data_IF_289356946730
#
_entry.id   IF_289356946730
#
_cell.length_a   1.000
_cell.length_b   1.000
_cell.length_c   1.000
_cell.angle_alpha   90.00
_cell.angle_beta   90.00
_cell.angle_gamma   90.00
#
_symmetry.space_group_name_H-M   'P 1'
#
loop_
_entity.id
_entity.type
_entity.pdbx_description
1 polymer ?
#
# COMPACT_ATOMS: atom_id res chain seq x y z
N UNK A 1 97.42 28.07 20.50
CA UNK A 1 97.21 27.44 19.28
C UNK A 1 95.86 26.84 18.99
N UNK A 2 94.92 27.08 18.73
CA UNK A 2 94.12 27.05 17.51
C UNK A 2 94.51 25.80 16.54
N UNK A 3 92.83 25.57 16.07
CA UNK A 3 91.45 25.75 15.74
C UNK A 3 90.52 24.92 15.46
N UNK A 4 89.45 25.13 15.89
CA UNK A 4 88.50 24.30 14.86
C UNK A 4 88.10 23.13 14.90
N UNK A 5 87.21 22.61 15.08
CA UNK A 5 85.34 22.50 14.44
C UNK A 5 84.12 21.73 14.42
N UNK A 6 82.87 22.65 14.20
CA UNK A 6 82.05 22.39 14.78
C UNK A 6 81.22 21.37 14.60
N UNK A 7 80.21 20.67 15.17
CA UNK A 7 78.77 20.02 14.62
C UNK A 7 78.18 19.66 15.92
N UNK A 8 76.92 20.57 16.42
CA UNK A 8 75.64 20.42 16.60
C UNK A 8 74.70 19.47 17.93
N UNK A 9 74.41 19.98 18.97
CA UNK A 9 73.70 18.98 19.73
C UNK A 9 72.52 18.85 19.11
N UNK A 10 72.00 17.72 19.77
CA UNK A 10 70.66 16.83 19.66
C UNK A 10 70.09 16.87 20.74
N UNK A 11 69.14 17.22 21.27
CA UNK A 11 68.52 16.59 22.58
C UNK A 11 67.57 15.72 23.16
N UNK A 12 67.57 15.39 24.64
CA UNK A 12 67.05 14.74 24.98
C UNK A 12 65.25 14.42 24.74
N UNK A 13 64.85 13.37 24.28
CA UNK A 13 63.28 12.98 24.32
C UNK A 13 63.06 11.72 25.17
N UNK A 14 62.24 12.65 26.32
CA UNK A 14 61.47 11.23 27.35
C UNK A 14 60.21 10.37 26.83
N UNK A 15 60.41 9.34 26.24
CA UNK A 15 59.35 8.06 25.43
C UNK A 15 57.97 8.77 26.84
N UNK A 16 57.03 9.08 25.84
CA UNK A 16 55.56 9.36 26.93
C UNK A 16 54.80 8.00 26.39
N UNK A 17 54.54 6.99 27.38
CA UNK A 17 53.48 5.90 26.87
C UNK A 17 52.44 6.67 26.55
N UNK A 18 52.68 5.88 25.24
CA UNK A 18 51.20 6.61 24.14
C UNK A 18 50.98 4.88 23.35
N UNK A 19 50.42 4.04 23.73
CA UNK A 19 50.12 2.60 23.24
C UNK A 19 48.78 1.89 24.71
N UNK A 20 48.23 2.81 25.22
CA UNK A 20 46.89 1.95 25.78
C UNK A 20 45.63 2.37 24.35
N UNK A 21 45.70 1.13 23.97
CA UNK A 21 44.85 1.05 22.48
C UNK A 21 43.63 1.03 22.98
N UNK A 22 42.33 2.64 22.99
CA UNK A 22 41.17 2.56 22.96
C UNK A 22 40.59 1.38 22.08
N UNK A 23 40.15 0.22 22.70
CA UNK A 23 39.03 -0.85 22.74
C UNK A 23 37.98 -0.52 22.39
N UNK A 24 37.12 -0.08 21.05
CA UNK A 24 36.14 -0.05 20.69
C UNK A 24 34.97 0.83 20.61
N UNK A 25 35.38 2.15 20.53
CA UNK A 25 34.72 3.31 19.84
C UNK A 25 34.18 3.12 18.30
N UNK A 26 33.48 1.50 18.10
CA UNK A 26 32.90 1.61 16.55
C UNK A 26 32.42 3.18 16.61
N UNK A 27 32.50 3.87 15.29
CA UNK A 27 31.84 4.65 14.70
C UNK A 27 30.12 4.98 15.16
N UNK A 28 30.02 5.69 16.33
CA UNK A 28 28.56 5.03 16.21
C UNK A 28 27.55 5.63 15.39
N UNK A 29 26.23 5.42 14.53
CA UNK A 29 25.80 5.45 13.76
C UNK A 29 24.62 7.11 13.84
N UNK A 30 25.12 7.60 12.79
CA UNK A 30 24.78 9.02 12.55
C UNK A 30 23.19 8.88 13.09
N UNK A 31 22.53 9.47 13.00
CA UNK A 31 20.90 9.99 13.61
C UNK A 31 20.45 9.97 11.77
N UNK A 32 20.55 9.83 10.85
CA UNK A 32 20.75 9.60 9.37
C UNK A 32 19.60 9.11 9.21
N UNK A 33 19.15 7.99 9.77
CA UNK A 33 18.07 7.01 8.94
C UNK A 33 16.42 7.32 9.39
N UNK A 34 16.40 7.38 10.58
CA UNK A 34 14.95 8.04 11.87
C UNK A 34 14.61 9.28 10.93
N UNK A 35 15.44 10.23 9.99
CA UNK A 35 15.39 11.52 9.92
C UNK A 35 14.60 11.48 8.35
N UNK A 36 15.67 10.22 7.52
CA UNK A 36 15.24 10.14 6.18
C UNK A 36 14.11 9.76 5.91
N UNK A 37 13.48 8.35 6.76
CA UNK A 37 12.34 7.85 6.78
C UNK A 37 11.21 8.46 7.72
N UNK A 38 11.18 9.78 8.58
CA UNK A 38 9.99 10.75 9.17
C UNK A 38 9.84 12.14 7.74
N UNK A 39 10.74 12.36 7.24
CA UNK A 39 10.77 13.58 5.96
C UNK A 39 9.82 12.71 4.94
N UNK A 40 10.70 11.33 4.35
CA UNK A 40 9.64 10.61 3.32
C UNK A 40 8.09 10.55 3.75
N UNK A 41 7.99 9.97 5.46
CA UNK A 41 6.80 9.88 5.67
C UNK A 41 5.98 10.90 5.68
N UNK A 42 6.34 11.98 6.13
CA UNK A 42 5.55 13.55 6.14
C UNK A 42 5.55 14.14 4.88
N UNK A 43 6.07 13.48 3.88
CA UNK A 43 5.72 13.93 2.42
C UNK A 43 4.53 12.90 2.07
N UNK A 44 4.93 11.70 2.21
CA UNK A 44 3.55 10.90 2.09
C UNK A 44 2.41 11.46 2.48
N UNK A 45 2.75 11.73 3.72
CA UNK A 45 1.11 12.14 4.77
C UNK A 45 0.48 13.59 3.96
N UNK A 46 2.02 14.30 3.58
CA UNK A 46 1.22 15.61 3.42
C UNK A 46 0.25 15.67 1.73
N UNK A 47 1.17 14.61 0.76
CA UNK A 47 0.60 14.08 -0.23
C UNK A 47 -1.02 13.74 -0.37
N UNK A 48 -1.35 12.38 0.34
CA UNK A 48 -2.68 12.43 1.09
C UNK A 48 -3.63 13.24 1.40
N UNK A 49 -3.05 13.97 2.26
CA UNK A 49 -3.98 15.61 2.66
C UNK A 49 -4.34 16.26 1.18
N UNK A 50 -3.30 16.52 0.69
CA UNK A 50 -3.63 17.23 -0.24
C UNK A 50 -3.98 16.24 -1.34
N UNK A 51 -4.02 15.22 -1.52
CA UNK A 51 -5.08 14.75 -2.88
C UNK A 51 -6.49 14.63 -2.01
N UNK A 52 -6.65 14.35 -0.74
CA UNK A 52 -7.86 14.28 0.00
C UNK A 52 -8.90 15.36 0.03
N UNK A 53 -7.79 16.64 0.43
CA UNK A 53 -8.85 18.11 0.37
C UNK A 53 -9.18 18.09 -0.74
N UNK A 54 -8.41 17.94 -2.21
CA UNK A 54 -8.63 18.23 -3.22
C UNK A 54 -9.77 17.46 -3.79
N UNK A 55 -9.90 16.12 -3.55
CA UNK A 55 -11.13 15.62 -4.02
C UNK A 55 -12.44 15.91 -2.97
N UNK A 56 -12.40 15.79 -1.75
CA UNK A 56 -13.06 16.52 -1.02
C UNK A 56 -14.19 18.11 -1.61
N UNK A 57 -13.30 18.98 -1.88
CA UNK A 57 -13.24 19.86 -2.28
C UNK A 57 -13.75 19.55 -4.06
N UNK A 58 -13.77 18.79 -4.33
CA UNK A 58 -13.47 18.67 -6.15
C UNK A 58 -14.78 17.96 -6.62
N UNK A 59 -15.12 17.72 -7.96
CA UNK A 59 -16.30 17.27 -8.49
C UNK A 59 -16.50 15.76 -8.50
N UNK A 60 -15.04 14.83 -8.08
CA UNK A 60 -14.71 13.87 -8.19
C UNK A 60 -15.50 13.18 -6.48
N UNK A 61 -15.53 13.79 -5.67
CA UNK A 61 -16.62 13.47 -4.22
C UNK A 61 -18.66 13.61 -5.17
N UNK A 62 -18.77 12.24 -5.33
CA UNK A 62 -19.66 12.19 -6.26
C UNK A 62 -20.24 11.07 -6.08
N UNK A 63 -21.59 10.43 -5.91
CA UNK A 63 -21.81 8.62 -5.68
C UNK A 63 -21.24 8.25 -7.20
N UNK A 64 -21.35 6.97 -6.95
CA UNK A 64 -21.07 6.19 -8.40
C UNK A 64 -22.17 5.13 -7.80
N UNK A 65 -23.55 5.19 -9.10
CA UNK A 65 -24.29 4.31 -8.59
C UNK A 65 -24.16 2.81 -9.36
N UNK A 66 -25.28 2.10 -8.80
CA UNK A 66 -24.43 0.33 -8.97
C UNK A 66 -25.31 0.29 -10.22
N UNK A 67 -25.50 0.89 -11.03
CA UNK A 67 -26.21 0.35 -12.00
C UNK A 67 -27.79 -0.28 -12.50
N UNK A 68 -28.28 -0.57 -13.33
CA UNK A 68 -29.35 -1.31 -13.51
C UNK A 68 -29.81 -2.61 -12.56
N UNK A 69 -28.28 -3.42 -12.54
CA UNK A 69 -28.21 -4.85 -11.66
C UNK A 69 -28.51 -4.54 -10.08
N UNK A 70 -28.96 -5.12 -9.89
CA UNK A 70 -29.20 -5.44 -7.75
C UNK A 70 -28.81 -6.62 -7.14
N UNK A 71 -27.71 -6.71 -6.81
CA UNK A 71 -26.97 -7.34 -5.60
C UNK A 71 -28.27 -8.00 -5.33
N UNK A 72 -27.77 -9.59 -5.32
CA UNK A 72 -28.71 -10.04 -4.05
C UNK A 72 -28.80 -10.38 -2.52
N UNK A 73 -29.86 -10.54 -2.49
CA UNK A 73 -30.25 -10.17 -1.30
C UNK A 73 -29.65 -10.31 0.08
N UNK A 74 -28.80 -11.56 0.07
CA UNK A 74 -27.96 -12.08 0.69
C UNK A 74 -26.80 -11.24 1.28
N UNK A 75 -26.28 -11.42 -0.30
CA UNK A 75 -25.13 -10.10 -0.69
C UNK A 75 -25.12 -9.15 0.50
N UNK A 76 -26.28 -8.45 -0.16
CA UNK A 76 -26.54 -6.42 0.50
C UNK A 76 -26.51 -7.06 2.19
N UNK A 77 -27.27 -8.49 2.79
CA UNK A 77 -27.34 -8.56 4.46
C UNK A 77 -25.96 -8.60 4.63
N UNK A 78 -24.98 -9.08 4.01
CA UNK A 78 -24.00 -9.47 4.82
C UNK A 78 -22.68 -8.56 4.77
N UNK A 79 -22.99 -7.81 3.60
CA UNK A 79 -21.70 -6.35 3.28
C UNK A 79 -22.56 -5.17 4.19
N UNK A 80 -23.76 -4.76 4.51
CA UNK A 80 -24.11 -4.31 5.55
C UNK A 80 -23.93 -4.99 6.76
N UNK A 81 -24.34 -6.12 7.17
CA UNK A 81 -23.35 -6.83 8.74
C UNK A 81 -22.10 -6.25 8.83
N UNK A 82 -21.55 -6.69 8.17
CA UNK A 82 -19.94 -6.45 7.90
C UNK A 82 -19.13 -4.92 8.25
N UNK A 83 -20.07 -4.52 7.56
CA UNK A 83 -20.00 -2.98 7.53
C UNK A 83 -19.82 -2.32 8.67
N UNK A 84 -21.40 -2.60 9.55
CA UNK A 84 -21.75 -2.81 10.77
C UNK A 84 -20.33 -2.84 11.77
N UNK A 85 -20.37 -3.83 11.63
CA UNK A 85 -19.26 -4.69 12.83
C UNK A 85 -17.90 -4.05 12.68
N UNK A 86 -17.70 -3.78 11.39
CA UNK A 86 -16.06 -3.09 11.38
C UNK A 86 -16.20 -1.62 11.59
N UNK A 87 -17.17 -1.03 11.32
CA UNK A 87 -16.95 0.46 12.28
C UNK A 87 -17.23 0.72 13.13
N UNK A 88 -17.91 -0.21 14.07
CA UNK A 88 -18.91 -0.42 15.49
C UNK A 88 -17.24 -0.87 16.31
N UNK A 89 -16.45 -1.74 15.69
CA UNK A 89 -14.97 -2.34 16.42
C UNK A 89 -14.21 -1.20 15.78
N UNK A 90 -13.86 -0.19 15.05
CA UNK A 90 -12.94 0.81 15.01
C UNK A 90 -12.69 1.57 16.32
N UNK A 91 -14.13 1.88 16.85
CA UNK A 91 -13.67 2.81 18.51
C UNK A 91 -13.31 1.66 19.35
N UNK A 92 -13.42 0.43 19.37
CA UNK A 92 -13.36 0.10 20.46
C UNK A 92 -11.77 -0.41 20.16
N UNK A 93 -10.99 -0.64 18.62
CA UNK A 93 -9.51 -0.93 18.69
C UNK A 93 -9.00 0.46 18.84
N UNK A 94 -9.25 2.00 18.64
CA UNK A 94 -8.66 2.71 19.08
C UNK A 94 -8.67 3.29 20.73
N UNK A 95 -9.74 2.50 21.33
CA UNK A 95 -10.03 2.62 22.44
C UNK A 95 -8.65 1.87 23.32
N UNK A 96 -8.47 0.30 22.80
CA UNK A 96 -7.58 -0.97 23.74
C UNK A 96 -6.36 -0.33 22.87
N UNK A 97 -5.93 0.07 21.69
CA UNK A 97 -4.38 0.30 21.36
C UNK A 97 -3.62 1.78 21.62
N UNK A 98 -4.71 2.52 21.59
CA UNK A 98 -4.55 4.36 21.57
C UNK A 98 -4.71 4.46 22.96
N UNK A 99 -5.89 4.50 23.32
CA UNK A 99 -6.13 5.34 24.57
C UNK A 99 -6.29 5.13 25.62
N UNK A 100 -6.20 3.36 25.90
CA UNK A 100 -6.04 2.61 27.34
C UNK A 100 -4.58 2.64 27.80
N UNK A 101 -3.50 2.26 26.58
CA UNK A 101 -1.75 2.22 26.66
C UNK A 101 -1.49 3.97 27.00
N UNK A 102 -2.47 4.61 26.11
CA UNK A 102 -2.07 6.28 26.56
C UNK A 102 -1.93 6.20 27.58
N UNK A 103 -3.58 6.18 28.34
CA UNK A 103 -3.80 6.24 29.85
C UNK A 103 -2.62 5.66 30.95
N UNK A 104 -2.35 4.94 30.56
CA UNK A 104 -1.92 3.61 31.76
C UNK A 104 0.10 4.28 31.68
N UNK A 105 0.51 4.09 30.40
CA UNK A 105 1.69 4.38 30.27
C UNK A 105 2.31 5.30 29.64
N UNK A 106 1.44 6.54 29.30
CA UNK A 106 2.03 8.17 29.03
C UNK A 106 2.59 7.72 27.65
N UNK A 107 2.55 7.07 27.05
CA UNK A 107 2.95 6.98 25.65
C UNK A 107 2.18 6.08 24.69
N UNK A 108 2.48 6.76 23.22
CA UNK A 108 1.78 5.96 22.08
C UNK A 108 2.89 4.35 22.05
N UNK A 109 2.06 3.37 21.94
CA UNK A 109 2.97 2.07 21.87
C UNK A 109 3.54 1.57 20.25
N UNK A 110 4.00 0.67 19.85
CA UNK A 110 4.09 0.50 18.40
C UNK A 110 2.71 -0.01 17.92
N UNK A 111 2.11 -0.54 18.67
CA UNK A 111 1.63 -0.99 18.04
C UNK A 111 0.18 -0.21 18.08
N UNK A 112 -0.09 1.26 18.77
CA UNK A 112 -1.04 2.38 18.75
C UNK A 112 -0.59 2.95 16.84
N UNK A 113 0.85 3.23 16.77
CA UNK A 113 1.10 3.50 15.45
C UNK A 113 1.08 2.77 14.46
N UNK A 114 1.41 1.39 14.38
CA UNK A 114 0.82 0.57 13.21
C UNK A 114 -0.74 0.79 12.82
N UNK A 115 -1.18 1.04 14.40
CA UNK A 115 -2.81 0.99 13.84
C UNK A 115 -3.19 2.44 13.19
N UNK A 116 -2.52 3.36 13.22
CA UNK A 116 -2.66 4.02 12.79
C UNK A 116 -2.20 4.35 11.28
N UNK A 117 -0.80 3.60 11.18
CA UNK A 117 -0.17 3.88 10.00
C UNK A 117 -0.87 2.88 9.02
N UNK A 118 -1.62 1.24 10.07
CA UNK A 118 -2.36 0.53 8.49
C UNK A 118 -3.29 1.17 8.31
N UNK A 119 -4.13 1.92 8.58
CA UNK A 119 -4.98 3.00 8.31
C UNK A 119 -4.88 3.81 6.68
N UNK A 120 -3.57 4.87 7.34
CA UNK A 120 -3.61 5.48 6.10
C UNK A 120 -2.83 4.64 5.04
N UNK A 121 -2.94 3.29 4.81
CA UNK A 121 -2.55 2.45 3.65
C UNK A 121 -3.61 2.42 2.64
N UNK A 122 -4.85 2.61 3.57
CA UNK A 122 -6.15 2.80 2.59
C UNK A 122 -6.08 3.85 1.69
N UNK A 123 -5.21 4.97 1.65
CA UNK A 123 -5.06 5.62 0.65
C UNK A 123 -4.31 5.14 -0.85
N UNK A 124 -3.86 4.29 -0.88
CA UNK A 124 -2.71 3.13 -1.29
C UNK A 124 -3.48 2.11 -2.08
N UNK A 125 -4.40 1.58 -1.70
CA UNK A 125 -4.79 0.63 -2.08
C UNK A 125 -5.84 0.96 -3.73
N UNK A 126 -6.16 2.05 -3.73
CA UNK A 126 -7.03 1.64 -5.29
C UNK A 126 -5.73 2.48 -6.45
N UNK A 127 -4.46 2.52 -5.70
CA UNK A 127 -3.31 2.77 -6.70
C UNK A 127 -3.05 1.41 -7.45
N UNK A 128 -3.25 0.42 -6.92
CA UNK A 128 -3.65 -0.72 -7.99
C UNK A 128 -4.15 -0.66 -9.65
N UNK A 129 -5.04 0.09 -9.51
CA UNK A 129 -5.66 0.77 -10.70
C UNK A 129 -4.97 1.49 -11.32
N UNK A 130 -4.05 2.12 -11.15
CA UNK A 130 -3.33 3.26 -11.91
C UNK A 130 -3.41 3.70 -13.38
N UNK A 131 -2.56 2.34 -13.77
CA UNK A 131 -2.69 2.12 -15.48
C UNK A 131 -4.47 1.83 -16.22
N UNK A 132 -4.30 0.75 -15.61
CA UNK A 132 -5.50 0.17 -16.07
C UNK A 132 -6.74 -0.52 -15.23
N UNK A 133 -7.87 -0.31 -14.68
CA UNK A 133 -8.65 -0.90 -13.60
C UNK A 133 -8.68 -2.72 -13.67
N UNK A 134 -7.95 -3.18 -12.71
CA UNK A 134 -7.51 -4.17 -12.39
C UNK A 134 -8.32 -5.11 -11.23
N UNK A 135 -8.87 -4.30 -10.10
CA UNK A 135 -9.84 -4.28 -9.37
C UNK A 135 -11.12 -3.12 -9.00
N UNK A 136 -12.26 -3.91 -8.87
CA UNK A 136 -13.39 -3.15 -8.46
C UNK A 136 -14.22 -3.40 -7.55
N UNK A 137 -14.69 -2.31 -7.08
CA UNK A 137 -15.65 -2.67 -5.33
C UNK A 137 -17.34 -2.65 -5.90
N UNK A 138 -17.72 -3.31 -4.88
CA UNK A 138 -19.35 -3.09 -5.10
C UNK A 138 -19.64 -1.63 -4.87
N UNK A 139 -19.99 -0.87 -6.47
CA UNK A 139 -20.85 0.09 -5.35
C UNK A 139 -22.07 0.33 -5.32
N UNK A 140 -22.84 -0.98 -4.93
CA UNK A 140 -24.17 -0.86 -3.79
C UNK A 140 -23.49 -0.11 -2.57
N UNK A 141 -22.43 -0.33 -1.95
CA UNK A 141 -22.10 0.22 -0.56
C UNK A 141 -21.73 1.19 -0.87
N UNK A 142 -21.61 2.05 0.22
CA UNK A 142 -21.48 3.37 0.13
C UNK A 142 -20.12 4.26 -0.16
N UNK A 143 -20.61 5.08 -0.96
CA UNK A 143 -19.19 5.24 -2.04
C UNK A 143 -19.88 7.19 -2.55
N UNK A 144 -18.37 7.43 -2.27
CA UNK A 144 -18.56 8.61 -2.82
C UNK A 144 -17.65 8.77 -3.96
N UNK A 145 -17.02 8.04 -5.24
CA UNK A 145 -16.08 7.54 -5.99
C UNK A 145 -14.86 7.67 -5.33
N UNK A 146 -13.83 8.03 -5.71
CA UNK A 146 -12.43 8.28 -4.76
C UNK A 146 -11.45 9.04 -4.91
N UNK A 147 -10.75 9.33 -4.85
CA UNK A 147 -9.60 10.41 -4.90
C UNK A 147 -8.39 9.97 -5.98
N UNK A 148 -8.60 9.07 -7.02
CA UNK A 148 -7.66 8.56 -7.35
C UNK A 148 -7.51 9.51 -8.85
N UNK A 149 -8.81 10.40 -9.00
CA UNK A 149 -8.84 11.20 -10.25
C UNK A 149 -8.09 12.35 -10.13
N UNK A 150 -7.66 12.28 -8.89
CA UNK A 150 -6.94 13.96 -8.13
C UNK A 150 -5.54 13.60 -8.05
N UNK A 151 -5.03 12.76 -8.37
CA UNK A 151 -3.50 11.96 -8.30
C UNK A 151 -2.81 12.37 -9.84
N UNK A 152 -1.92 13.52 -9.59
CA UNK A 152 -0.84 13.79 -10.79
C UNK A 152 -0.78 12.47 -11.63
N UNK A 153 -0.52 12.53 -12.47
CA UNK A 153 -1.15 11.20 -13.88
C UNK A 153 -1.16 9.77 -13.31
N UNK A 154 -2.63 10.20 -12.99
CA UNK A 154 -3.23 9.15 -13.14
C UNK A 154 -3.70 8.63 -14.22
N UNK A 155 -3.53 7.37 -14.69
CA UNK A 155 -4.00 6.82 -16.40
C UNK A 155 -5.25 6.46 -16.63
N UNK A 156 -5.71 5.73 -15.95
CA UNK A 156 -7.02 4.79 -15.96
C UNK A 156 -7.87 5.66 -15.92
N UNK A 157 -9.10 5.16 -16.74
CA UNK A 157 -10.30 6.10 -17.26
C UNK A 157 -11.10 6.39 -15.79
N UNK A 158 -11.61 7.50 -15.94
CA UNK A 158 -12.49 7.90 -14.43
C UNK A 158 -13.09 9.39 -14.59
N UNK A 159 -14.83 9.69 -14.36
CA UNK A 159 -14.89 10.84 -14.33
C UNK A 159 -16.19 11.16 -13.11
N UNK A 160 -16.78 12.02 -12.95
CA UNK A 160 -17.64 11.98 -11.68
C UNK A 160 -18.96 11.44 -11.92
N UNK A 161 -19.03 10.36 -11.22
CA UNK A 161 -20.03 9.44 -11.36
C UNK A 161 -20.01 8.24 -12.14
N UNK A 162 -18.74 8.38 -12.52
CA UNK A 162 -17.80 6.67 -13.47
C UNK A 162 -16.82 6.52 -12.88
N UNK A 163 -16.26 6.08 -11.88
CA UNK A 163 -14.97 6.22 -11.01
C UNK A 163 -14.93 4.97 -10.41
N UNK A 164 -13.49 4.57 -10.06
CA UNK A 164 -13.03 4.00 -9.22
C UNK A 164 -13.82 4.07 -7.97
N UNK A 165 -14.36 3.64 -7.46
CA UNK A 165 -15.80 3.72 -5.82
C UNK A 165 -15.23 3.36 -5.10
N UNK A 166 -14.81 4.09 -3.95
CA UNK A 166 -14.32 3.01 -3.08
C UNK A 166 -15.32 2.99 -1.83
N UNK A 167 -15.40 2.09 -1.12
CA UNK A 167 -16.25 1.73 -0.39
C UNK A 167 -15.87 2.05 1.03
N UNK A 168 -15.60 3.02 1.02
CA UNK A 168 -15.29 4.21 2.46
C UNK A 168 -15.23 3.59 3.63
N UNK A 169 -16.95 3.29 3.88
CA UNK A 169 -16.99 3.16 5.69
C UNK A 169 -16.48 1.47 5.95
N UNK A 170 -16.25 0.33 4.83
CA UNK A 170 -15.87 -0.77 4.94
C UNK A 170 -14.44 -0.57 4.95
N UNK A 171 -13.36 -0.17 3.88
CA UNK A 171 -12.09 0.35 3.71
C UNK A 171 -11.60 0.85 4.58
N UNK A 172 -11.83 1.77 4.83
CA UNK A 172 -11.02 3.12 5.66
C UNK A 172 -10.87 2.42 7.28
N UNK A 173 -12.50 1.67 7.61
CA UNK A 173 -11.58 1.26 8.95
C UNK A 173 -11.10 0.06 8.69
N UNK A 174 -11.54 -0.89 7.69
CA UNK A 174 -10.66 -2.35 7.49
C UNK A 174 -9.60 -2.37 7.76
N UNK A 175 -8.91 -1.32 6.84
CA UNK A 175 -7.60 -1.45 6.77
C UNK A 175 -6.49 -0.97 8.48
N UNK A 176 -7.49 -0.46 9.21
CA UNK A 176 -7.04 -0.45 10.55
C UNK A 176 -6.98 -1.88 11.34
N UNK A 177 -7.89 -2.72 10.97
CA UNK A 177 -7.54 -3.84 11.07
C UNK A 177 -6.68 -4.88 10.25
N UNK A 178 -5.97 -4.63 9.58
CA UNK A 178 -4.75 -5.15 8.78
C UNK A 178 -3.71 -5.67 10.12
N UNK A 179 -3.37 -4.79 10.98
CA UNK A 179 -2.98 -4.91 12.32
C UNK A 179 -3.17 -5.89 13.16
N UNK A 180 -4.35 -6.67 13.63
CA UNK A 180 -4.56 -7.60 13.86
C UNK A 180 -4.01 -8.86 13.38
N UNK A 181 -4.46 -8.95 11.98
CA UNK A 181 -3.59 -9.74 10.92
C UNK A 181 -2.14 -9.83 10.80
N UNK A 182 -1.37 -8.92 11.10
CA UNK A 182 0.27 -8.69 11.48
C UNK A 182 0.32 -9.14 12.93
N UNK A 183 -0.06 -9.01 13.88
CA UNK A 183 -0.58 -9.75 15.24
C UNK A 183 0.09 -11.44 15.49
N UNK A 184 -1.26 -11.79 14.06
CA UNK A 184 -1.34 -13.00 13.94
C UNK A 184 -0.15 -13.59 13.47
N UNK A 185 0.14 -13.23 12.70
CA UNK A 185 1.50 -13.60 11.85
C UNK A 185 2.37 -13.40 12.65
N UNK A 186 2.85 -12.52 13.51
CA UNK A 186 3.75 -12.71 14.69
C UNK A 186 3.72 -13.44 15.67
N UNK A 187 2.56 -13.58 15.64
CA UNK A 187 1.97 -15.01 16.39
C UNK A 187 2.90 -16.50 15.92
N UNK A 188 2.26 -16.54 14.69
CA UNK A 188 2.73 -17.96 13.78
C UNK A 188 4.42 -18.22 13.83
N UNK A 189 5.14 -16.66 13.27
CA UNK A 189 5.80 -16.74 13.44
C UNK A 189 6.62 -16.86 14.79
N UNK A 190 5.96 -16.90 16.23
CA UNK A 190 6.66 -17.43 17.45
C UNK A 190 6.54 -18.77 17.62
N UNK A 191 5.77 -19.10 17.25
CA UNK A 191 5.09 -20.38 16.98
C UNK A 191 6.18 -21.90 16.14
N UNK A 192 6.17 -20.90 15.18
CA UNK A 192 7.33 -21.43 14.35
C UNK A 192 8.94 -21.30 14.97
N UNK A 193 9.58 -20.31 15.35
CA UNK A 193 10.00 -20.37 16.44
C UNK A 193 10.49 -21.58 17.13
N UNK A 194 9.40 -21.64 17.75
CA UNK A 194 9.56 -22.43 18.80
C UNK A 194 9.95 -24.11 18.82
N UNK A 195 8.71 -24.31 17.49
CA UNK A 195 8.87 -25.67 16.82
C UNK A 195 10.24 -25.60 16.59
N UNK A 196 11.22 -24.73 15.66
CA UNK A 196 12.26 -24.69 15.11
C UNK A 196 13.02 -23.63 15.88
N UNK A 197 13.79 -24.16 16.76
CA UNK A 197 14.70 -23.00 17.53
C UNK A 197 15.65 -22.38 16.57
N UNK A 198 16.07 -23.23 15.79
CA UNK A 198 17.88 -23.04 14.81
C UNK A 198 17.07 -22.11 13.45
N UNK A 199 15.76 -22.08 13.36
CA UNK A 199 15.58 -21.09 12.43
C UNK A 199 15.96 -20.06 11.89
N UNK A 200 16.71 -19.44 10.84
CA UNK A 200 16.99 -18.24 10.58
C UNK A 200 15.83 -17.24 10.15
N UNK A 201 16.32 -16.04 9.94
CA UNK A 201 15.35 -14.64 9.59
C UNK A 201 14.88 -15.13 8.48
N UNK A 202 15.15 -15.80 7.69
CA UNK A 202 14.44 -15.85 5.95
C UNK A 202 13.70 -16.69 6.33
N UNK A 203 13.96 -17.89 6.81
CA UNK A 203 12.98 -19.21 7.13
C UNK A 203 11.45 -18.80 7.68
N UNK A 204 11.72 -17.72 8.86
CA UNK A 204 10.90 -16.99 9.42
C UNK A 204 9.96 -16.60 8.50
N UNK A 205 10.24 -15.14 7.49
CA UNK A 205 9.74 -14.27 6.49
C UNK A 205 8.67 -15.05 5.61
N UNK A 206 9.76 -16.83 5.38
CA UNK A 206 9.30 -17.66 4.02
C UNK A 206 7.56 -18.19 4.93
N UNK A 207 8.27 -18.88 6.19
CA UNK A 207 6.73 -18.69 6.83
C UNK A 207 5.78 -18.01 7.21
N UNK A 208 5.58 -16.80 7.65
CA UNK A 208 5.30 -15.82 7.36
C UNK A 208 4.55 -15.61 6.03
N UNK A 209 5.12 -15.20 4.97
CA UNK A 209 4.48 -15.24 3.73
C UNK A 209 3.22 -16.79 3.55
N UNK A 210 4.04 -17.82 3.80
CA UNK A 210 3.12 -18.87 3.26
C UNK A 210 2.11 -19.06 3.87
N UNK A 211 2.23 -18.52 5.18
CA UNK A 211 0.61 -18.62 6.46
C UNK A 211 -0.49 -16.93 6.07
N UNK A 212 0.24 -16.34 5.56
CA UNK A 212 -0.16 -15.05 4.87
C UNK A 212 -1.01 -15.17 3.68
N UNK A 213 -0.75 -15.86 2.74
CA UNK A 213 -0.86 -16.88 1.48
C UNK A 213 -2.02 -17.08 1.10
N UNK A 214 -2.28 -18.17 2.46
CA UNK A 214 -3.56 -19.85 3.31
C UNK A 214 -3.52 -18.55 3.43
N UNK A 215 -4.06 -17.80 4.65
CA UNK A 215 -5.04 -17.40 5.05
C UNK A 215 -5.81 -16.01 4.53
N UNK A 216 -5.09 -15.59 3.41
CA UNK A 216 -5.47 -14.65 2.21
C UNK A 216 -6.52 -15.30 1.13
N UNK A 217 -6.08 -16.39 0.95
CA UNK A 217 -7.03 -16.88 0.26
C UNK A 217 -8.36 -17.11 0.73
N UNK A 218 -8.47 -17.86 2.14
CA UNK A 218 -9.40 -18.19 2.72
C UNK A 218 -10.46 -16.71 3.28
N UNK A 219 -9.67 -16.10 3.64
CA UNK A 219 -10.51 -14.67 3.92
C UNK A 219 -10.90 -14.04 2.56
N UNK A 220 -10.31 -14.01 1.32
CA UNK A 220 -10.40 -13.11 0.36
C UNK A 220 -11.41 -13.81 -0.84
N UNK A 221 -10.32 -15.02 -0.92
CA UNK A 221 -10.46 -15.89 -1.68
C UNK A 221 -11.99 -16.42 -1.73
N UNK A 222 -12.25 -17.47 -0.44
CA UNK A 222 -13.39 -17.90 -0.29
C UNK A 222 -14.28 -17.24 0.54
N UNK A 223 -14.10 -16.06 1.21
CA UNK A 223 -15.43 -15.19 1.92
C UNK A 223 -15.37 -13.62 1.53
N UNK A 224 -14.41 -13.17 1.16
CA UNK A 224 -14.80 -11.48 0.92
C UNK A 224 -15.62 -11.21 -0.34
N UNK A 225 -14.89 -12.20 -1.55
CA UNK A 225 -14.80 -12.00 -2.95
C UNK A 225 -16.32 -12.79 -2.93
N UNK A 226 -16.80 -14.02 -2.73
CA UNK A 226 -17.57 -14.75 -2.80
C UNK A 226 -18.77 -14.04 -2.32
N UNK A 227 -18.47 -12.83 -1.37
CA UNK A 227 -19.70 -12.12 -0.56
C UNK A 227 -19.68 -10.83 -1.09
N UNK A 228 -18.91 -10.53 -2.47
CA UNK A 228 -19.43 -9.80 -3.37
C UNK A 228 -19.18 -8.59 -3.03
N UNK A 229 -17.64 -8.42 -1.87
CA UNK A 229 -17.28 -7.12 -1.53
C UNK A 229 -16.64 -6.20 -2.84
N UNK A 230 -15.67 -6.88 -3.22
CA UNK A 230 -14.96 -6.55 -4.28
C UNK A 230 -14.51 -7.86 -5.41
N UNK A 231 -14.03 -7.41 -6.55
CA UNK A 231 -13.27 -8.81 -7.53
C UNK A 231 -12.15 -7.76 -8.38
N UNK A 232 -11.49 -9.08 -8.50
CA UNK A 232 -10.61 -8.82 -9.55
C UNK A 232 -10.56 -9.17 -11.20
N UNK A 233 -11.85 -7.90 -12.10
CA UNK A 233 -12.15 -8.29 -13.34
C UNK A 233 -11.06 -8.47 -14.35
N UNK A 234 -9.87 -7.97 -13.86
CA UNK A 234 -8.61 -7.59 -14.88
C UNK A 234 -7.37 -8.66 -14.21
N UNK A 235 -8.22 -9.85 -13.80
CA UNK A 235 -7.21 -11.04 -13.42
C UNK A 235 -6.76 -12.08 -14.43
N UNK A 236 -5.59 -12.27 -14.35
CA UNK A 236 -5.40 -13.42 -15.42
C UNK A 236 -5.46 -14.88 -14.90
N UNK A 237 -6.56 -15.41 -15.73
CA UNK A 237 -7.19 -16.03 -15.59
C UNK A 237 -6.47 -17.58 -15.10
N UNK A 238 -5.43 -17.69 -16.20
CA UNK A 238 -4.44 -18.92 -16.09
C UNK A 238 -3.92 -18.91 -14.55
N UNK A 239 -3.71 -18.17 -14.10
CA UNK A 239 -3.19 -18.00 -12.53
C UNK A 239 -4.29 -17.41 -11.74
N UNK A 240 -5.38 -18.08 -11.71
CA UNK A 240 -6.65 -17.50 -10.96
C UNK A 240 -7.66 -18.51 -10.20
N UNK A 241 -7.56 -18.49 -8.97
CA UNK A 241 -8.66 -19.64 -9.01
C UNK A 241 -9.99 -19.29 -9.06
N UNK A 242 -11.29 -20.02 -9.60
CA UNK A 242 -12.37 -19.67 -9.89
C UNK A 242 -12.47 -18.76 -11.55
N UNK A 243 -11.63 -19.08 -12.26
CA UNK A 243 -11.30 -18.02 -13.01
C UNK A 243 -12.49 -18.28 -14.02
N UNK A 244 -12.80 -16.65 -14.37
CA UNK A 244 -14.24 -16.47 -15.43
C UNK A 244 -15.55 -16.01 -14.59
N UNK A 245 -15.26 -16.47 -13.21
CA UNK A 245 -16.50 -15.89 -12.33
C UNK A 245 -16.30 -14.24 -11.69
N UNK A 246 -17.34 -14.43 -10.97
CA UNK A 246 -16.95 -12.55 -10.45
C UNK A 246 -16.24 -12.54 -8.93
N UNK A 247 -15.92 -14.14 -8.62
CA UNK A 247 -15.11 -14.26 -7.44
C UNK A 247 -13.92 -15.13 -7.75
N UNK A 248 -13.51 -14.63 -9.11
CA UNK A 248 -11.64 -15.16 -9.30
C UNK A 248 -10.61 -14.79 -8.26
N UNK A 249 -10.06 -15.86 -7.70
CA UNK A 249 -8.93 -14.86 -7.08
C UNK A 249 -7.68 -15.60 -7.48
N UNK A 250 -6.84 -14.39 -8.26
CA UNK A 250 -5.42 -14.32 -8.43
C UNK A 250 -4.13 -14.68 -7.38
N UNK A 251 -3.83 -16.08 -7.64
CA UNK A 251 -2.46 -16.55 -6.94
C UNK A 251 -1.66 -15.82 -6.18
N UNK A 252 -1.19 -14.28 -7.37
CA UNK A 252 -0.75 -13.38 -6.95
C UNK A 252 -0.82 -12.11 -6.39
N UNK A 253 -2.08 -12.04 -6.36
CA UNK A 253 -2.57 -11.26 -5.23
C UNK A 253 -2.01 -11.68 -3.78
N UNK A 254 -2.55 -13.12 -3.72
CA UNK A 254 -2.38 -13.50 -2.11
C UNK A 254 -0.33 -13.69 -1.74
N UNK A 255 0.07 -13.30 -3.28
CA UNK A 255 2.21 -13.74 -2.61
C UNK A 255 2.26 -12.22 -2.33
N UNK A 256 1.45 -10.77 -3.31
CA UNK A 256 1.96 -9.54 -3.01
C UNK A 256 1.32 -8.94 -1.81
N UNK A 257 -0.04 -9.55 -1.10
CA UNK A 257 -0.89 -8.85 -0.24
C UNK A 257 0.23 -9.94 1.21
N UNK A 258 0.99 -11.26 1.15
CA UNK A 258 2.24 -11.68 1.72
C UNK A 258 3.32 -11.38 1.91
N UNK A 259 3.83 -10.49 0.89
CA UNK A 259 5.00 -9.90 1.31
C UNK A 259 4.86 -8.62 1.72
N UNK A 260 3.57 -7.60 1.57
CA UNK A 260 3.56 -6.43 2.68
C UNK A 260 3.30 -7.09 3.60
N UNK A 261 2.62 -8.39 4.30
CA UNK A 261 2.62 -8.76 5.31
C UNK A 261 3.30 -9.08 6.20
N UNK A 262 4.38 -9.66 5.52
CA UNK A 262 5.61 -10.16 6.18
C UNK A 262 6.52 -9.04 6.52
N UNK A 263 6.13 -7.80 5.69
CA UNK A 263 7.10 -6.96 5.79
C UNK A 263 6.75 -5.58 7.05
N UNK A 264 5.38 -5.87 7.36
CA UNK A 264 4.33 -5.59 8.67
C UNK A 264 5.08 -6.26 9.96
N UNK A 265 4.96 -7.72 9.33
CA UNK A 265 5.09 -8.55 10.89
C UNK A 265 6.75 -8.49 10.94
N UNK A 266 7.66 -8.68 10.03
CA UNK A 266 8.85 -8.01 10.40
C UNK A 266 9.36 -7.14 11.54
N UNK A 267 8.93 -6.05 10.93
CA UNK A 267 9.23 -4.99 11.66
C UNK A 267 8.54 -4.74 12.80
N UNK A 268 7.04 -5.36 13.15
CA UNK A 268 6.92 -5.83 14.48
C UNK A 268 7.41 -6.68 15.31
N UNK A 269 7.99 -7.76 14.57
CA UNK A 269 8.37 -9.28 15.23
C UNK A 269 9.69 -8.37 15.70
N UNK A 270 10.65 -7.95 14.78
CA UNK A 270 11.95 -7.95 15.65
C UNK A 270 12.43 -6.59 15.55
N UNK A 271 11.08 -5.84 16.32
CA UNK A 271 11.21 -5.13 17.30
C UNK A 271 11.95 -4.85 18.45
N UNK A 272 13.08 -4.31 18.72
CA UNK A 272 13.70 -4.41 20.31
C UNK A 272 13.17 -4.48 21.40
N UNK A 273 13.85 -4.72 22.51
CA UNK A 273 13.24 -4.61 24.09
C UNK A 273 12.79 -3.10 24.11
N UNK A 274 12.66 -2.59 23.77
CA UNK A 274 11.99 -1.22 23.99
C UNK A 274 11.07 -0.59 22.92
N UNK A 275 10.79 -1.67 22.03
CA UNK A 275 9.59 -1.49 21.07
C UNK A 275 9.73 -0.73 19.98
N UNK A 276 11.04 -0.54 19.54
CA UNK A 276 11.54 0.03 18.61
C UNK A 276 12.33 -0.45 17.20
N UNK A 277 11.10 -0.21 16.38
CA UNK A 277 12.09 -1.24 14.74
C UNK A 277 13.22 -0.68 14.34
N UNK A 278 13.64 -1.14 13.30
CA UNK A 278 14.49 -0.63 12.32
C UNK A 278 14.65 0.92 11.60
N UNK A 279 13.26 1.32 11.25
CA UNK A 279 13.37 2.97 11.09
C UNK A 279 13.70 3.70 12.28
N UNK A 280 13.56 3.22 13.15
CA UNK A 280 13.40 4.25 14.45
C UNK A 280 15.22 4.30 14.81
N UNK A 281 16.01 3.31 14.34
CA UNK A 281 17.13 3.37 14.82
C UNK A 281 18.28 5.08 14.90
N UNK A 282 18.32 5.86 16.36
CA UNK A 282 19.35 7.14 16.41
C UNK A 282 17.55 8.08 16.63
N UNK A 283 16.57 7.25 17.02
CA UNK A 283 15.95 8.27 17.41
C UNK A 283 15.96 9.03 19.06
N UNK A 284 17.17 8.44 19.48
CA UNK A 284 18.09 8.90 20.69
C UNK A 284 18.15 9.96 20.35
N UNK A 285 18.96 10.69 19.32
CA UNK A 285 19.51 11.50 18.63
C UNK A 285 18.80 13.05 18.25
N UNK A 286 16.90 12.53 18.68
CA UNK A 286 16.60 13.73 17.73
C UNK A 286 16.10 14.77 18.92
N UNK A 287 16.47 15.91 19.06
CA UNK A 287 16.49 16.72 19.87
C UNK A 287 15.16 17.64 19.76
N UNK A 288 14.42 17.43 20.99
CA UNK A 288 13.07 18.01 21.28
C UNK A 288 11.87 17.49 21.77
N UNK A 289 11.22 17.78 22.67
CA UNK A 289 9.87 17.18 23.66
C UNK A 289 9.36 16.16 23.14
N UNK A 290 8.59 15.44 24.15
CA UNK A 290 8.08 13.91 24.20
C UNK A 290 7.30 13.90 22.59
N UNK A 291 6.36 15.21 22.37
CA UNK A 291 5.56 15.14 21.13
C UNK A 291 6.17 15.04 19.75
N UNK A 292 7.40 15.64 19.98
CA UNK A 292 8.35 16.02 18.54
C UNK A 292 9.00 14.46 17.98
N UNK A 293 9.21 14.00 19.18
CA UNK A 293 10.29 12.26 19.00
C UNK A 293 9.02 11.51 18.85
N UNK A 294 7.70 11.58 19.10
CA UNK A 294 6.74 10.52 18.75
C UNK A 294 5.97 10.82 17.19
N UNK A 295 5.77 11.81 17.36
CA UNK A 295 5.81 12.21 15.83
C UNK A 295 6.68 11.85 14.56
N UNK A 296 7.88 12.05 14.70
CA UNK A 296 9.00 11.99 14.22
C UNK A 296 8.85 10.08 13.95
N UNK A 297 8.85 9.80 15.13
CA UNK A 297 8.98 7.95 15.31
C UNK A 297 7.88 7.47 13.90
N UNK A 298 6.71 8.17 14.18
CA UNK A 298 5.40 7.93 13.95
C UNK A 298 5.60 7.89 12.44
N UNK A 299 5.78 9.11 11.93
CA UNK A 299 5.98 9.11 10.43
C UNK A 299 7.09 8.65 9.79
N UNK A 300 8.34 8.00 10.65
CA UNK A 300 9.31 7.00 10.08
C UNK A 300 8.38 5.62 9.81
N UNK A 301 7.70 5.19 10.42
CA UNK A 301 7.06 3.69 10.82
C UNK A 301 5.83 3.50 9.11
N UNK A 302 5.19 5.00 9.30
CA UNK A 302 4.44 5.19 8.46
C UNK A 302 5.05 5.58 6.73
N UNK A 303 5.93 5.69 7.06
CA UNK A 303 6.79 5.72 5.45
C UNK A 303 7.09 3.98 5.29
N UNK A 304 7.94 3.63 6.18
CA UNK A 304 7.93 1.87 6.10
C UNK A 304 6.89 0.99 5.81
N UNK A 305 5.59 1.16 6.58
CA UNK A 305 4.90 0.92 6.10
C UNK A 305 4.47 0.94 4.52
N UNK A 306 4.03 2.63 4.35
CA UNK A 306 3.76 2.61 2.97
C UNK A 306 4.24 2.44 2.13
N UNK A 307 5.98 1.87 2.01
CA UNK A 307 7.03 1.56 1.15
C UNK A 307 7.09 -0.24 0.86
N UNK A 308 6.56 -0.82 2.23
CA UNK A 308 6.11 -2.14 2.07
C UNK A 308 4.92 -2.31 1.39
N UNK A 309 3.65 -1.39 1.44
CA UNK A 309 2.97 -1.70 0.34
C UNK A 309 2.97 -1.26 -1.05
N UNK A 310 3.29 -0.41 -0.81
CA UNK A 310 4.31 0.28 -2.41
C UNK A 310 5.22 -0.68 -3.13
N UNK A 311 6.19 -1.17 -2.70
CA UNK A 311 7.05 -2.23 -3.34
C UNK A 311 6.22 -3.29 -3.86
N UNK A 312 6.05 -4.28 -2.59
CA UNK A 312 5.26 -5.71 -2.25
C UNK A 312 3.79 -5.42 -3.04
N UNK A 313 3.00 -4.43 -3.32
CA UNK A 313 1.72 -4.96 -3.79
C UNK A 313 1.24 -3.87 -4.88
N UNK A 314 1.37 -2.61 -4.86
CA UNK A 314 1.03 -0.99 -6.04
C UNK A 314 2.24 -1.83 -7.08
N UNK A 315 4.19 -1.81 -7.02
CA UNK A 315 4.24 -1.96 -8.16
C UNK A 315 4.00 -3.19 -8.75
N UNK A 316 3.54 -4.69 -8.41
CA UNK A 316 3.74 -5.44 -9.23
C UNK A 316 2.00 -5.67 -9.17
N UNK A 317 1.32 -4.92 -8.53
CA UNK A 317 -0.28 -5.14 -9.19
C UNK A 317 0.10 -4.32 -10.59
N UNK A 318 0.57 -3.23 -10.44
CA UNK A 318 0.61 -2.31 -11.64
C UNK A 318 0.72 -3.46 -13.33
N UNK A 319 1.86 -4.07 -12.49
CA UNK A 319 2.77 -5.38 -14.14
C UNK A 319 1.48 -5.73 -14.53
N UNK A 320 0.97 -6.69 -13.46
CA UNK A 320 -0.51 -7.42 -13.77
C UNK A 320 -1.71 -6.57 -14.51
N UNK A 321 -2.12 -5.23 -13.90
CA UNK A 321 -2.79 -4.08 -14.55
C UNK A 321 -2.53 -4.25 -15.94
N UNK A 322 -1.61 -4.18 -16.63
CA UNK A 322 -1.32 -3.97 -17.75
C UNK A 322 -0.88 -5.05 -18.91
N UNK A 323 -1.19 -6.37 -18.06
CA UNK A 323 -1.41 -8.01 -18.23
C UNK A 323 -2.67 -8.55 -18.19
N UNK A 324 -3.96 -7.88 -18.05
CA UNK A 324 -4.68 -7.87 -17.76
C UNK A 324 -5.50 -9.22 -19.04
N UNK A 325 -6.41 -10.29 -18.97
CA UNK A 325 -7.39 -11.17 -19.49
C UNK A 325 -8.60 -10.40 -19.87
N UNK A 326 -9.06 -10.52 -20.47
CA UNK A 326 -10.53 -9.72 -20.64
C UNK A 326 -11.20 -10.46 -19.29
N UNK A 327 -11.99 -9.27 -19.32
CA UNK A 327 -13.05 -9.24 -18.01
C UNK A 327 -14.42 -10.51 -18.04
N UNK A 328 -14.41 -11.45 -16.95
CA UNK A 328 -15.03 -12.05 -17.00
C UNK A 328 -16.88 -11.58 -17.87
N UNK A 329 -17.61 -12.50 -18.32
CA UNK A 329 -19.32 -12.44 -18.41
C UNK A 329 -19.68 -12.10 -17.06
N UNK A 330 -19.60 -13.06 -16.70
CA UNK A 330 -20.20 -13.04 -14.76
C UNK A 330 -20.15 -12.37 -14.40
N UNK A 331 -19.04 -10.76 -14.40
CA UNK A 331 -18.85 -9.64 -13.97
C UNK A 331 -19.76 -8.78 -15.00
N UNK A 332 -19.44 -8.85 -15.62
CA UNK A 332 -19.63 -8.18 -17.24
C UNK A 332 -21.41 -7.83 -16.96
N UNK A 333 -22.14 -8.65 -16.74
CA UNK A 333 -23.85 -8.97 -16.21
C UNK A 333 -23.89 -8.16 -15.05
N UNK A 334 -23.27 -8.13 -14.35
CA UNK A 334 -23.20 -6.91 -13.33
C UNK A 334 -22.74 -5.85 -12.68
N UNK A 335 -23.30 -4.67 -13.09
CA UNK A 335 -23.22 -3.13 -13.21
C UNK A 335 -22.69 -3.06 -11.86
N UNK A 336 -23.11 -3.16 -10.92
CA UNK A 336 -22.42 -3.60 -9.09
C UNK A 336 -20.64 -3.28 -9.04
N UNK A 337 -20.47 -3.96 -9.76
CA UNK A 337 -19.21 -4.10 -9.83
C UNK A 337 -18.08 -3.48 -10.93
N UNK A 338 -19.33 -2.89 -12.18
CA UNK A 338 -18.26 -2.03 -13.26
C UNK A 338 -18.10 -0.51 -13.12
N UNK A 339 -19.22 -0.08 -11.90
CA UNK A 339 -18.57 1.39 -11.37
C UNK A 339 -18.82 2.14 -12.46
N UNK A 340 -19.30 2.05 -13.66
CA UNK A 340 -20.22 2.69 -14.69
C UNK A 340 -18.89 3.42 -15.39
N UNK A 341 -17.79 2.69 -15.41
CA UNK A 341 -16.32 3.15 -16.63
C UNK A 341 -16.39 2.44 -17.64
N UNK A 342 -17.25 1.24 -17.38
CA UNK A 342 -17.42 0.51 -19.11
C UNK A 342 -18.77 -0.43 -18.86
N UNK A 343 -19.22 -1.55 -20.08
CA UNK A 343 -20.29 -1.87 -20.03
C UNK A 343 -20.98 -1.77 -21.17
N UNK A 344 -22.60 -2.38 -20.79
CA UNK A 344 -23.05 -1.98 -22.35
C UNK A 344 -24.48 -0.99 -21.72
N UNK A 345 -24.21 -0.54 -20.32
CA UNK A 345 -24.66 0.92 -20.21
C UNK A 345 -23.82 1.95 -20.70
N UNK A 346 -22.82 1.59 -21.02
CA UNK A 346 -21.66 2.88 -21.49
C UNK A 346 -21.39 2.90 -23.14
N UNK A 347 -20.81 3.43 -23.66
CA UNK A 347 -20.32 3.66 -25.35
C UNK A 347 -18.56 2.82 -24.83
N UNK A 348 -18.16 2.41 -23.61
CA UNK A 348 -17.31 2.16 -23.59
C UNK A 348 -17.33 0.47 -23.52
N UNK A 349 -16.44 -0.53 -24.27
CA UNK A 349 -16.08 -1.52 -23.44
C UNK A 349 -15.39 -1.55 -22.81
N UNK A 350 -15.16 -3.38 -22.30
CA UNK A 350 -14.54 -3.40 -20.63
C UNK A 350 -13.38 -3.46 -21.49
N UNK A 351 -12.00 -3.44 -20.49
CA UNK A 351 -11.03 -3.70 -20.99
C UNK A 351 -10.52 -5.32 -21.49
N UNK A 352 -10.31 -5.49 -22.77
CA UNK A 352 -9.97 -6.50 -23.30
C UNK A 352 -8.34 -6.12 -24.43
N UNK A 353 -7.62 -7.47 -23.99
CA UNK A 353 -6.38 -7.44 -24.48
C UNK A 353 -6.81 -6.95 -26.43
N UNK A 354 -7.59 -7.47 -26.67
CA UNK A 354 -8.31 -7.14 -28.12
C UNK A 354 -8.03 -5.13 -28.73
N UNK A 355 -8.32 -4.85 -27.32
CA UNK A 355 -8.21 -3.36 -27.33
C UNK A 355 -6.63 -2.31 -26.96
N UNK A 356 -6.73 -1.59 -27.59
CA UNK A 356 -6.07 -0.24 -26.69
C UNK A 356 -6.37 0.31 -25.21
N UNK A 357 -5.41 -0.04 -24.03
CA UNK A 357 -5.78 0.66 -22.66
C UNK A 357 -6.33 2.15 -23.13
N UNK A 358 -7.62 1.92 -22.65
CA UNK A 358 -7.80 3.67 -22.58
C UNK A 358 -7.85 4.56 -21.81
N UNK A 359 -6.66 5.88 -21.95
CA UNK A 359 -6.17 6.33 -21.13
C UNK A 359 -7.16 7.66 -20.73
N UNK A 360 -7.45 8.18 -19.56
CA UNK A 360 -8.11 9.65 -19.15
C UNK A 360 -8.32 10.25 -20.48
N UNK A 361 -7.26 10.68 -21.66
CA UNK A 361 -7.55 11.81 -22.77
C UNK A 361 -6.68 11.27 -24.09
N UNK A 362 -6.91 10.02 -24.32
CA UNK A 362 -7.02 9.08 -25.32
C UNK A 362 -8.24 8.93 -25.92
N UNK A 363 -8.44 8.88 -27.64
CA UNK A 363 -9.44 8.05 -28.23
C UNK A 363 -9.84 6.78 -27.29
N UNK A 364 -10.75 5.86 -27.79
CA UNK A 364 -11.21 4.42 -27.10
C UNK A 364 -12.13 4.12 -28.38
N UNK A 365 -12.05 2.52 -28.25
CA UNK A 365 -12.81 1.87 -29.74
C UNK A 365 -14.27 1.88 -28.81
N UNK A 366 -15.18 2.42 -29.18
CA UNK A 366 -16.59 1.92 -28.86
C UNK A 366 -17.45 0.69 -29.30
N UNK A 367 -18.30 0.04 -28.82
CA UNK A 367 -19.24 -1.26 -29.35
C UNK A 367 -19.31 -1.46 -31.06
N UNK A 368 -19.23 -0.70 -31.32
CA UNK A 368 -19.26 -0.60 -33.03
C UNK A 368 -17.88 -0.90 -33.55
N UNK A 369 -16.83 -0.75 -32.75
CA UNK A 369 -15.89 -1.07 -33.51
C UNK A 369 -14.91 0.50 -34.35
N UNK A 370 -15.36 1.11 -33.88
CA UNK A 370 -15.24 2.92 -34.27
C UNK A 370 -14.76 3.66 -32.88
N UNK A 371 -13.19 4.32 -33.75
CA UNK A 371 -12.49 5.43 -32.49
C UNK A 371 -13.60 6.59 -32.51
N UNK A 372 -13.49 6.75 -31.13
CA UNK A 372 -13.99 7.69 -30.60
C UNK A 372 -13.13 8.60 -29.93
N UNK A 373 -12.63 10.16 -30.40
CA UNK A 373 -11.89 10.45 -29.76
C UNK A 373 -12.19 11.76 -29.01
N UNK A 374 -11.43 11.79 -27.82
CA UNK A 374 -11.96 13.03 -26.77
C UNK A 374 -12.47 14.33 -27.64
N UNK A 375 -13.27 15.77 -27.31
CA UNK A 375 -13.52 16.24 -27.80
C UNK A 375 -12.27 17.19 -28.04
N UNK A 376 -12.49 18.26 -29.63
CA UNK A 376 -11.26 18.81 -30.07
C UNK A 376 -10.06 18.22 -29.88
N UNK A 377 -10.06 17.01 -30.18
CA UNK A 377 -8.70 15.87 -30.48
C UNK A 377 -8.86 15.85 -31.91
N UNK A 378 -8.01 15.76 -32.44
CA UNK A 378 -7.77 15.49 -33.89
C UNK A 378 -6.65 14.25 -33.99
N UNK A 379 -6.77 13.67 -35.06
CA UNK A 379 -6.20 12.78 -35.43
C UNK A 379 -4.60 12.94 -35.85
N UNK A 380 -3.26 12.48 -35.44
CA UNK A 380 -2.22 13.33 -35.55
C UNK A 380 -1.77 12.98 -37.28
N UNK A 381 -1.02 13.99 -37.75
CA UNK A 381 -1.07 13.80 -39.09
C UNK A 381 -0.09 13.16 -38.96
N UNK A 382 0.51 12.58 -40.38
CA UNK A 382 1.22 11.47 -40.54
C UNK A 382 2.68 13.00 -41.39
N UNK A 383 3.93 12.70 -40.60
CA UNK A 383 5.20 13.71 -41.09
C UNK A 383 6.28 12.45 -41.99
N UNK A 384 6.11 12.97 -43.05
CA UNK A 384 7.01 12.06 -43.86
C UNK A 384 8.65 12.21 -43.38
N UNK A 385 8.91 11.13 -43.29
CA UNK A 385 10.46 10.53 -43.28
C UNK A 385 11.69 11.33 -43.70
N UNK A 386 12.24 12.32 -43.46
CA UNK A 386 13.33 12.34 -44.37
C UNK A 386 14.56 11.88 -44.47
N UNK A 387 14.21 11.46 -46.18
CA UNK A 387 15.38 10.30 -46.75
C UNK A 387 16.54 11.43 -47.36
N UNK A 388 17.23 11.43 -46.44
CA UNK A 388 18.75 12.15 -47.06
C UNK A 388 18.94 11.44 -47.52
N UNK A 389 19.29 12.43 -48.80
CA UNK A 389 19.99 12.37 -50.39
C UNK A 389 21.29 11.20 -50.46
#
# INVERSE_FOLDING_TARGET
MTELSNKKSAPFVTESLGDVGSLGTKPAPKAKPVRIWAIAGGAILAFQLYVWIRWIAGPNFERVPPGPSEPPTLMKAILFTWTAVIVVGLPVAFWWFIIRPWRRERRITLDGMLLISCGLLFFQDPLLNYFNTWSTYNTWMWNRGSWVQDIPGWVSFGKPGAMMAEPFLMNAPGYFFVLLCTMLGCWVMRKAKQRWPNINTFGLIGVVIAWTFFFDFVIEGLFLMPMGLFTYPGAIRALSVNAGTYYQWPLYEGLMWGGVQAGLCCMRFFADDHGRTFVERGLERVQGGFAKQQLTRFLAIFAACSAFFFVFYNLPAQWFAMHQDPWPDDILKRSYFLMGICGADTDRPCPDPALPVPLTNSGYINHDGKLVLPEGVKLPNNVPLDRGK
#
